data_IF_160294103666
#
_entry.id   IF_160294103666
#
_cell.length_a   1.000
_cell.length_b   1.000
_cell.length_c   1.000
_cell.angle_alpha   90.00
_cell.angle_beta   90.00
_cell.angle_gamma   90.00
#
_symmetry.space_group_name_H-M   'P 1'
#
loop_
_entity.id
_entity.type
_entity.pdbx_description
1 polymer ?
#
# COMPACT_ATOMS: atom_id res chain seq x y z
N UNK A 1 6.21 -25.70 -12.50
CA UNK A 1 4.95 -25.32 -12.84
C UNK A 1 4.22 -26.82 -12.74
N UNK A 2 3.38 -26.89 -11.96
CA UNK A 2 2.77 -28.16 -12.00
C UNK A 2 1.62 -28.03 -13.40
N UNK A 3 1.50 -29.13 -13.90
CA UNK A 3 0.37 -29.02 -15.18
C UNK A 3 -1.06 -29.32 -14.54
N UNK A 4 -2.17 -28.56 -14.41
CA UNK A 4 -3.61 -29.09 -13.91
C UNK A 4 -4.18 -30.24 -14.12
N UNK A 5 -4.41 -30.94 -13.01
CA UNK A 5 -5.14 -32.67 -13.03
C UNK A 5 -6.27 -32.30 -14.65
N UNK A 6 -5.81 -33.45 -15.28
CA UNK A 6 -6.98 -33.73 -16.24
C UNK A 6 -8.30 -33.67 -16.23
N UNK A 7 -8.71 -34.28 -14.73
CA UNK A 7 -9.98 -34.52 -14.24
C UNK A 7 -10.83 -32.68 -14.04
N UNK A 8 -9.64 -31.57 -13.74
CA UNK A 8 -10.31 -30.45 -13.82
C UNK A 8 -10.46 -29.83 -14.68
N UNK A 9 -9.25 -30.25 -15.80
CA UNK A 9 -9.97 -29.49 -17.36
C UNK A 9 -10.70 -30.25 -17.85
N UNK A 10 -11.23 -31.02 -17.70
CA UNK A 10 -12.30 -31.81 -18.40
C UNK A 10 -13.83 -30.60 -17.28
N UNK A 11 -14.13 -31.07 -16.41
CA UNK A 11 -15.03 -30.28 -15.59
C UNK A 11 -14.89 -28.58 -16.06
N UNK A 12 -13.64 -27.82 -16.06
CA UNK A 12 -13.36 -26.45 -16.71
C UNK A 12 -14.27 -26.48 -17.92
N UNK A 13 -13.62 -27.62 -18.95
CA UNK A 13 -14.59 -27.36 -20.39
C UNK A 13 -16.23 -27.60 -20.46
N UNK A 14 -16.36 -28.30 -19.36
CA UNK A 14 -17.52 -28.91 -19.72
C UNK A 14 -18.77 -27.55 -18.81
N UNK A 15 -17.71 -26.63 -17.78
CA UNK A 15 -18.42 -25.92 -17.33
C UNK A 15 -19.21 -24.14 -18.55
N UNK A 16 -17.35 -24.59 -19.15
CA UNK A 16 -17.45 -23.30 -19.85
C UNK A 16 -18.56 -23.69 -21.50
N UNK A 17 -18.74 -24.83 -21.76
CA UNK A 17 -20.13 -25.12 -22.83
C UNK A 17 -21.16 -24.52 -21.80
N UNK A 18 -21.45 -25.35 -21.11
CA UNK A 18 -22.80 -25.48 -19.91
C UNK A 18 -23.30 -23.90 -19.92
N UNK A 19 -22.04 -23.29 -19.74
CA UNK A 19 -22.36 -21.68 -19.52
C UNK A 19 -22.65 -20.65 -20.74
N UNK A 20 -21.61 -21.19 -21.25
CA UNK A 20 -21.73 -20.60 -23.43
C UNK A 20 -23.23 -20.84 -23.57
N UNK A 21 -23.80 -21.97 -23.24
CA UNK A 21 -24.93 -22.74 -23.98
C UNK A 21 -26.27 -22.15 -23.15
N UNK A 22 -26.31 -21.88 -21.46
CA UNK A 22 -26.80 -21.17 -20.68
C UNK A 22 -27.14 -19.68 -21.14
N UNK A 23 -26.02 -18.85 -21.65
CA UNK A 23 -26.24 -17.55 -21.75
C UNK A 23 -27.02 -17.65 -23.05
N UNK A 24 -26.03 -18.47 -23.82
CA UNK A 24 -26.85 -18.35 -25.45
C UNK A 24 -28.37 -18.59 -25.62
N UNK A 25 -28.74 -19.61 -25.00
CA UNK A 25 -30.31 -19.49 -24.65
C UNK A 25 -31.10 -18.35 -24.15
N UNK A 26 -30.70 -18.01 -23.08
CA UNK A 26 -31.23 -16.90 -22.36
C UNK A 26 -30.71 -16.08 -22.84
N UNK A 27 -29.87 -15.59 -23.43
CA UNK A 27 -29.51 -14.23 -23.93
C UNK A 27 -30.18 -14.07 -25.75
N UNK A 28 -30.50 -15.72 -26.08
CA UNK A 28 -31.41 -15.55 -27.22
C UNK A 28 -32.97 -15.14 -27.50
N UNK A 29 -33.25 -15.68 -25.82
CA UNK A 29 -34.82 -15.30 -26.03
C UNK A 29 -34.49 -13.57 -26.01
N UNK A 30 -33.94 -12.68 -25.94
CA UNK A 30 -33.84 -11.71 -25.81
C UNK A 30 -33.31 -11.04 -26.76
N UNK A 31 -34.28 -10.68 -27.96
CA UNK A 31 -34.23 -9.56 -28.77
C UNK A 31 -33.57 -8.48 -28.71
N UNK A 32 -32.15 -8.24 -27.56
CA UNK A 32 -31.82 -6.92 -27.37
C UNK A 32 -31.03 -6.22 -28.66
N UNK A 33 -31.35 -4.77 -29.04
CA UNK A 33 -30.52 -4.84 -29.89
C UNK A 33 -29.00 -4.02 -29.56
N UNK A 34 -28.34 -4.37 -30.42
CA UNK A 34 -26.74 -3.82 -29.89
C UNK A 34 -26.96 -2.41 -29.69
N UNK A 35 -27.68 -1.53 -30.62
CA UNK A 35 -27.05 0.02 -29.76
C UNK A 35 -27.84 0.19 -28.09
N UNK A 36 -28.94 -0.79 -27.82
CA UNK A 36 -29.22 -0.51 -26.22
C UNK A 36 -28.38 -1.48 -25.10
N UNK A 37 -27.61 -2.30 -25.52
CA UNK A 37 -26.74 -2.41 -24.88
C UNK A 37 -25.56 -1.86 -24.78
N UNK A 38 -24.68 -1.08 -25.91
CA UNK A 38 -23.83 -0.21 -25.66
C UNK A 38 -24.44 0.95 -25.07
N UNK A 39 -25.76 1.05 -24.98
CA UNK A 39 -26.07 2.31 -24.46
C UNK A 39 -26.61 2.23 -23.01
N UNK A 40 -27.08 1.18 -22.61
CA UNK A 40 -26.74 0.21 -21.10
C UNK A 40 -25.63 0.41 -20.52
N UNK A 41 -24.85 0.06 -21.24
CA UNK A 41 -23.30 -0.12 -20.60
C UNK A 41 -22.45 1.08 -20.62
N UNK A 42 -22.88 1.73 -21.24
CA UNK A 42 -22.09 3.41 -21.46
C UNK A 42 -22.97 4.21 -19.75
N UNK A 43 -24.32 3.81 -19.76
CA UNK A 43 -24.93 4.55 -18.95
C UNK A 43 -24.36 3.99 -17.42
N UNK A 44 -24.38 2.61 -17.12
CA UNK A 44 -24.03 2.03 -16.17
C UNK A 44 -22.37 1.97 -16.15
N UNK A 45 -21.79 2.44 -16.91
CA UNK A 45 -20.00 2.28 -16.92
C UNK A 45 -20.15 3.83 -16.75
N UNK A 46 -20.49 4.59 -16.77
CA UNK A 46 -20.14 6.03 -16.58
C UNK A 46 -20.58 6.42 -14.96
N UNK A 47 -22.17 5.87 -14.88
CA UNK A 47 -22.74 5.68 -13.22
C UNK A 47 -21.22 5.41 -12.43
N UNK A 48 -21.30 4.11 -12.76
CA UNK A 48 -19.98 3.05 -12.11
C UNK A 48 -18.65 4.36 -11.98
N UNK A 49 -18.49 5.15 -13.01
CA UNK A 49 -16.95 5.51 -12.92
C UNK A 49 -16.73 7.10 -12.10
N UNK A 50 -18.34 7.42 -12.19
CA UNK A 50 -18.86 8.70 -11.63
C UNK A 50 -19.23 8.53 -10.19
N UNK A 51 -19.67 7.26 -9.72
CA UNK A 51 -19.96 6.89 -8.35
C UNK A 51 -18.30 6.49 -7.70
N UNK A 52 -17.91 5.76 -8.68
CA UNK A 52 -16.52 5.69 -7.78
C UNK A 52 -15.20 6.59 -8.06
N UNK A 53 -15.42 8.08 -8.55
CA UNK A 53 -15.18 8.67 -8.81
C UNK A 53 -14.73 10.06 -6.98
N UNK A 54 -15.77 9.55 -6.43
CA UNK A 54 -15.95 9.38 -5.10
C UNK A 54 -15.51 8.41 -3.94
N UNK A 55 -14.47 7.39 -4.71
CA UNK A 55 -13.37 7.54 -3.62
C UNK A 55 -12.23 8.45 -4.30
N UNK A 56 -12.73 9.59 -3.80
CA UNK A 56 -12.18 10.44 -2.56
C UNK A 56 -11.79 9.21 -1.20
N UNK A 57 -10.15 8.98 -1.37
CA UNK A 57 -9.54 9.10 -0.32
C UNK A 57 -9.62 10.38 1.01
N UNK A 58 -11.24 10.19 1.52
CA UNK A 58 -10.77 11.39 2.26
C UNK A 58 -9.31 11.25 3.36
N UNK A 59 -8.50 12.52 2.64
CA UNK A 59 -7.12 12.87 3.50
C UNK A 59 -8.14 13.45 4.74
N UNK A 60 -7.95 12.68 5.17
CA UNK A 60 -7.67 12.55 6.63
C UNK A 60 -6.39 13.06 6.95
N UNK A 61 -6.44 14.18 7.33
CA UNK A 61 -4.81 14.60 7.74
C UNK A 61 -4.28 13.36 8.84
N UNK A 62 -3.89 12.29 8.00
CA UNK A 62 -2.93 11.23 8.96
C UNK A 62 -1.98 11.98 9.60
N UNK A 63 -2.08 12.00 10.97
CA UNK A 63 -1.37 12.31 11.69
C UNK A 63 0.01 11.25 11.61
N UNK A 64 0.85 11.77 10.83
CA UNK A 64 2.17 10.77 11.52
C UNK A 64 3.03 10.62 11.97
N UNK A 65 3.23 9.46 12.91
CA UNK A 65 4.65 10.00 14.01
C UNK A 65 5.35 8.79 13.47
N UNK A 66 7.24 9.42 14.03
CA UNK A 66 8.36 8.66 13.91
C UNK A 66 8.61 8.27 14.62
N UNK A 67 9.04 6.60 14.53
CA UNK A 67 9.51 5.53 15.29
C UNK A 67 10.95 5.58 15.12
N UNK A 68 12.11 5.58 16.33
CA UNK A 68 12.97 4.87 16.08
C UNK A 68 13.09 3.75 16.32
N UNK A 69 13.85 2.66 15.17
CA UNK A 69 13.90 1.43 15.44
C UNK A 69 15.38 1.16 15.70
N UNK A 70 15.79 0.09 16.90
CA UNK A 70 17.28 0.13 17.61
C UNK A 70 17.24 -1.62 17.32
N UNK A 71 18.79 -1.74 17.41
CA UNK A 71 19.73 -2.97 17.50
C UNK A 71 18.85 -4.12 16.25
N UNK A 72 18.56 -3.72 15.43
CA UNK A 72 18.53 -4.01 13.39
C UNK A 72 19.82 -5.14 13.88
N UNK A 73 19.31 -6.25 13.10
CA UNK A 73 20.40 -7.16 12.66
C UNK A 73 21.21 -6.62 11.12
N UNK A 74 22.12 -6.79 11.14
CA UNK A 74 23.11 -5.96 9.95
C UNK A 74 22.94 -6.71 8.48
N UNK A 75 21.77 -7.99 8.49
CA UNK A 75 21.31 -8.29 7.32
C UNK A 75 19.46 -7.29 7.21
N UNK A 76 19.00 -6.57 8.26
CA UNK A 76 17.58 -5.90 8.05
C UNK A 76 17.59 -5.24 6.79
N UNK A 77 16.85 -5.52 5.98
CA UNK A 77 17.24 -4.60 4.91
C UNK A 77 15.74 -3.43 5.25
N UNK A 78 15.41 -2.56 4.20
CA UNK A 78 14.28 -1.52 4.43
C UNK A 78 12.91 -2.32 3.92
N UNK A 79 12.79 -3.24 2.95
CA UNK A 79 11.69 -3.85 3.02
C UNK A 79 11.67 -4.75 4.01
N UNK A 80 12.22 -5.82 4.68
CA UNK A 80 11.56 -6.36 6.33
C UNK A 80 11.60 -5.64 6.65
N UNK A 81 12.26 -4.72 6.82
CA UNK A 81 11.48 -3.48 8.41
C UNK A 81 10.11 -2.87 8.54
N UNK A 82 10.09 -2.45 6.68
CA UNK A 82 8.59 -2.04 6.21
C UNK A 82 7.62 -3.06 6.21
N UNK A 83 8.09 -4.35 6.39
CA UNK A 83 6.91 -5.79 6.17
C UNK A 83 6.44 -6.38 7.76
N UNK A 84 7.38 -5.44 8.59
CA UNK A 84 7.08 -6.09 10.00
C UNK A 84 6.35 -4.79 10.98
N UNK A 85 6.41 -3.98 9.96
CA UNK A 85 5.52 -2.64 10.93
C UNK A 85 4.20 -2.50 10.08
N UNK A 86 4.24 -3.30 8.68
CA UNK A 86 3.21 -3.21 7.92
C UNK A 86 2.21 -3.99 8.69
N UNK A 87 2.50 -5.10 9.68
CA UNK A 87 1.65 -6.27 10.39
C UNK A 87 0.87 -5.18 11.42
N UNK A 88 1.32 -4.39 11.54
CA UNK A 88 1.09 -3.46 13.40
C UNK A 88 0.44 -1.96 12.18
N UNK A 89 0.11 -1.28 11.08
CA UNK A 89 -0.62 -0.36 10.74
C UNK A 89 0.24 0.07 9.34
N UNK A 90 -0.09 0.95 8.81
CA UNK A 90 -0.05 1.90 8.04
C UNK A 90 1.32 2.53 7.75
N UNK A 91 2.26 2.26 7.13
CA UNK A 91 3.42 2.81 6.60
C UNK A 91 3.74 3.51 5.59
N UNK A 92 4.50 4.97 5.72
CA UNK A 92 4.80 5.81 5.14
C UNK A 92 6.16 5.70 4.64
N UNK A 93 7.04 5.68 5.36
CA UNK A 93 8.34 5.44 5.13
C UNK A 93 9.26 5.17 5.79
N UNK A 94 10.39 4.38 5.58
CA UNK A 94 11.62 3.79 5.99
C UNK A 94 12.83 3.96 5.69
N UNK A 95 13.66 4.75 7.19
CA UNK A 95 15.04 5.23 6.67
C UNK A 95 16.42 4.40 7.71
N UNK A 96 16.80 3.76 7.00
CA UNK A 96 17.77 2.94 7.58
C UNK A 96 18.94 3.29 7.69
N UNK A 97 19.63 3.59 8.56
CA UNK A 97 21.02 5.12 8.87
C UNK A 97 22.29 3.78 8.44
N UNK A 98 23.30 3.96 7.27
CA UNK A 98 24.19 3.09 6.93
C UNK A 98 25.47 4.19 7.44
N UNK A 99 26.63 3.68 8.12
CA UNK A 99 27.82 3.92 8.26
C UNK A 99 28.65 4.73 6.80
N UNK A 100 28.98 6.27 6.97
CA UNK A 100 29.03 6.68 5.45
C UNK A 100 30.38 6.22 5.59
N UNK A 101 31.44 6.20 6.30
CA UNK A 101 32.97 5.65 6.33
C UNK A 101 33.25 4.23 5.86
N UNK A 102 32.36 2.92 7.05
CA UNK A 102 32.43 1.81 6.58
C UNK A 102 31.29 1.24 5.37
N UNK A 103 30.65 2.01 4.81
CA UNK A 103 29.59 1.46 3.94
C UNK A 103 28.62 0.13 5.28
N UNK A 104 28.79 -0.08 6.45
CA UNK A 104 28.26 -1.20 6.85
C UNK A 104 27.02 -0.59 7.72
N UNK A 105 26.19 -1.10 8.34
CA UNK A 105 24.71 -1.04 8.31
C UNK A 105 25.00 -0.69 10.01
N UNK A 106 24.70 0.84 10.40
CA UNK A 106 24.59 0.85 12.10
C UNK A 106 23.42 0.23 13.05
N UNK A 107 22.88 -0.59 12.58
CA UNK A 107 21.82 -1.27 12.72
C UNK A 107 20.71 -0.57 13.90
N UNK A 108 20.40 0.36 13.02
CA UNK A 108 19.26 1.45 13.16
C UNK A 108 18.62 2.39 12.40
N UNK A 109 17.09 2.65 12.48
CA UNK A 109 16.60 3.23 11.79
C UNK A 109 15.27 4.00 11.95
N UNK A 110 14.91 4.96 10.95
CA UNK A 110 13.59 5.63 11.48
C UNK A 110 12.25 4.65 10.30
N UNK A 111 11.12 4.75 11.37
CA UNK A 111 9.91 4.25 10.16
C UNK A 111 9.14 5.20 10.55
N UNK A 112 8.23 5.85 9.87
CA UNK A 112 7.29 6.91 9.79
C UNK A 112 5.69 6.26 9.53
N UNK A 113 4.74 6.24 10.17
CA UNK A 113 3.52 5.05 10.19
C UNK A 113 2.92 6.52 10.80
N UNK A 114 1.34 5.85 10.21
CA UNK A 114 0.47 6.38 10.88
C UNK A 114 0.67 6.73 12.72
N UNK A 115 -0.02 7.87 13.30
CA UNK A 115 -0.03 8.30 14.87
C UNK A 115 -1.17 6.66 15.53
N UNK A 116 -2.06 6.71 15.07
CA UNK A 116 -2.74 5.76 15.41
C UNK A 116 -2.36 4.51 15.67
N UNK A 117 -1.39 3.92 15.01
CA UNK A 117 -0.81 2.67 14.70
C UNK A 117 0.29 2.59 15.60
N UNK A 118 1.26 3.68 15.48
CA UNK A 118 2.11 4.06 16.47
C UNK A 118 2.42 3.65 17.65
N UNK A 119 1.78 3.55 18.36
CA UNK A 119 1.47 3.00 20.22
C UNK A 119 1.67 2.11 19.98
N UNK A 120 0.71 1.33 19.60
CA UNK A 120 0.48 -0.25 19.23
C UNK A 120 1.76 -0.75 18.66
N UNK A 121 2.33 -0.74 17.97
CA UNK A 121 3.60 -1.13 17.27
C UNK A 121 4.74 -0.89 18.10
N UNK A 122 4.67 0.12 18.74
CA UNK A 122 5.78 0.56 19.75
C UNK A 122 5.63 -1.00 20.70
N UNK A 123 4.36 -0.96 21.70
CA UNK A 123 4.17 -1.82 22.51
C UNK A 123 4.62 -3.59 22.33
N UNK A 124 4.25 -3.88 20.77
CA UNK A 124 4.37 -5.42 20.25
C UNK A 124 5.81 -5.81 19.93
N UNK A 125 6.40 -4.24 19.01
CA UNK A 125 7.84 -5.15 18.75
C UNK A 125 8.46 -4.37 19.55
N UNK A 126 8.36 -3.67 20.11
CA UNK A 126 9.45 -3.43 21.75
C UNK A 126 9.91 -4.90 22.08
N UNK A 127 11.19 -4.59 22.13
CA UNK A 127 11.54 -6.11 23.26
C UNK A 127 11.14 -7.20 22.60
N UNK A 128 10.48 -6.91 20.97
CA UNK A 128 10.62 -8.33 20.26
C UNK A 128 11.83 -8.77 19.98
N UNK A 129 12.20 -10.50 19.98
CA UNK A 129 13.40 -11.38 18.83
C UNK A 129 12.85 -11.00 17.53
N UNK A 130 13.60 -10.79 17.03
CA UNK A 130 13.89 -10.57 15.63
C UNK A 130 15.16 -10.93 14.86
N UNK A 131 15.39 -11.99 14.45
CA UNK A 131 16.52 -12.28 13.68
C UNK A 131 17.79 -12.90 14.70
N UNK A 132 17.06 -13.58 16.02
CA UNK A 132 18.26 -13.43 17.03
C UNK A 132 18.67 -12.51 18.16
N UNK A 133 17.95 -10.72 18.01
CA UNK A 133 18.28 -10.08 18.54
C UNK A 133 16.90 -9.18 18.64
N UNK A 134 17.26 -8.28 19.60
CA UNK A 134 16.12 -7.82 20.61
C UNK A 134 15.63 -6.72 20.07
N UNK A 135 14.60 -6.41 19.47
CA UNK A 135 14.23 -4.95 18.55
C UNK A 135 14.33 -4.13 20.08
N UNK A 136 14.67 -2.77 19.92
CA UNK A 136 14.16 -1.46 20.93
C UNK A 136 13.71 -0.92 19.44
N UNK A 137 12.24 -0.62 20.47
CA UNK A 137 11.24 0.48 19.35
C UNK A 137 10.82 1.73 20.19
N UNK A 138 10.85 2.91 19.79
CA UNK A 138 10.96 4.04 20.82
C UNK A 138 10.08 4.96 19.60
N UNK A 139 9.54 6.05 20.53
CA UNK A 139 8.80 7.44 19.69
C UNK A 139 10.33 8.24 19.03
N UNK A 140 10.46 8.21 18.33
CA UNK A 140 11.49 9.40 18.08
C UNK A 140 11.30 11.05 18.08
N UNK A 141 12.30 10.97 18.71
CA UNK A 141 12.07 12.76 18.59
C UNK A 141 12.20 13.57 17.52
N UNK A 142 11.10 13.32 16.62
CA UNK A 142 11.62 14.38 15.33
C UNK A 142 12.19 15.75 15.62
N UNK A 143 13.52 15.91 14.90
CA UNK A 143 13.71 17.20 14.83
C UNK A 143 13.03 17.77 13.88
N UNK A 144 12.46 19.22 14.39
CA UNK A 144 11.88 19.62 13.53
C UNK A 144 12.86 19.95 12.54
N UNK A 145 13.11 19.99 11.06
CA UNK A 145 12.96 20.34 10.13
C UNK A 145 12.25 21.47 10.17
N UNK A 146 12.64 22.74 10.68
CA UNK A 146 12.13 24.08 10.33
C UNK A 146 12.59 24.15 9.11
N UNK A 147 11.58 23.86 7.97
CA UNK A 147 11.35 24.26 6.56
C UNK A 147 10.94 25.53 6.61
N UNK A 148 11.35 26.54 7.41
CA UNK A 148 10.67 28.06 7.51
C UNK A 148 10.64 28.86 5.73
N UNK A 149 9.83 28.43 5.24
CA UNK A 149 10.62 28.86 3.55
C UNK A 149 10.22 30.74 3.77
N UNK A 150 11.55 30.66 3.77
CA UNK A 150 12.05 32.08 3.29
C UNK A 150 12.22 32.38 1.96
N UNK A 151 10.99 31.99 1.54
CA UNK A 151 10.74 32.85 0.11
C UNK A 151 10.68 34.57 0.23
N UNK A 152 11.67 35.33 0.20
CA UNK A 152 12.02 36.48 -0.12
C UNK A 152 11.54 36.78 -1.47
N UNK A 153 10.18 37.08 -1.75
CA UNK A 153 9.92 37.85 -2.46
C UNK A 153 10.41 39.35 -2.74
N UNK A 154 11.34 39.43 -3.97
CA UNK A 154 11.23 40.60 -4.79
C UNK A 154 10.89 40.83 -6.24
N UNK A 155 10.07 40.65 -7.00
CA UNK A 155 10.31 40.95 -7.91
C UNK A 155 10.33 42.20 -8.71
N UNK A 156 11.25 42.28 -9.71
CA UNK A 156 11.17 42.90 -10.91
C UNK A 156 10.24 44.07 -10.80
N UNK A 157 11.48 45.77 -10.63
CA UNK A 157 11.03 46.39 -11.34
C UNK A 157 12.54 47.21 -12.35
N UNK A 158 12.10 46.87 -13.86
CA UNK A 158 12.87 47.59 -14.93
C UNK A 158 12.23 48.64 -14.92
N UNK A 159 12.69 49.75 -15.20
CA UNK A 159 12.29 51.04 -15.82
C UNK A 159 12.60 50.89 -17.17
#
# INVERSE_FOLDING_TARGET
>A
MKLPDQKSFIFAVILAVVGFVIVKFALASLALDPALLFGAGLLIGGVVIAAMSSVTTEEAEVKTKTLYVGNLPYRANEGVVRALFEEQGKVFNVRLLKDKNTGKRRGFGFVEMAQADADNAIAKLNDSEFQQRTLKVREAKQKQEDDSNSYRSESDQTV
#
